data_IF_776861885938
#
_entry.id   IF_776861885938
#
_cell.length_a   1.000
_cell.length_b   1.000
_cell.length_c   1.000
_cell.angle_alpha   90.00
_cell.angle_beta   90.00
_cell.angle_gamma   90.00
#
_symmetry.space_group_name_H-M   'P 1'
#
loop_
_entity.id
_entity.type
_entity.pdbx_description
1 polymer ?
#
# COMPACT_ATOMS: atom_id res chain seq x y z
N UNK A 1 -5.55 21.37 -2.96
CA UNK A 1 -6.05 19.80 -2.14
C UNK A 1 -5.95 19.98 -0.87
N UNK A 2 -6.84 19.85 -0.51
CA UNK A 2 -6.65 19.15 1.08
C UNK A 2 -6.46 17.59 1.18
N UNK A 3 -5.07 17.69 1.63
CA UNK A 3 -4.81 15.67 1.27
C UNK A 3 -4.08 14.99 3.01
N UNK A 4 -5.04 14.11 3.30
CA UNK A 4 -4.63 13.14 4.09
C UNK A 4 -4.06 12.16 3.52
N UNK A 5 -2.62 12.21 4.01
CA UNK A 5 -1.73 10.82 3.88
C UNK A 5 -1.66 10.20 5.36
N UNK A 6 -2.36 8.91 5.22
CA UNK A 6 -2.04 7.99 6.78
C UNK A 6 -1.23 7.18 6.29
N UNK A 7 0.05 7.13 7.22
CA UNK A 7 1.16 6.26 7.15
C UNK A 7 2.50 6.53 6.08
N UNK A 8 1.94 8.03 5.90
CA UNK A 8 3.13 9.11 4.94
C UNK A 8 4.86 9.03 4.78
N UNK A 9 5.09 8.33 5.79
CA UNK A 9 6.70 8.09 6.04
C UNK A 9 7.32 7.11 4.88
N UNK A 10 6.29 5.97 4.85
CA UNK A 10 7.32 4.85 4.09
C UNK A 10 8.19 4.66 2.97
N UNK A 11 7.89 3.51 2.59
CA UNK A 11 8.47 3.83 1.04
C UNK A 11 7.46 4.18 -0.16
N UNK A 12 6.36 4.42 -0.07
CA UNK A 12 5.83 5.28 -1.15
C UNK A 12 5.42 6.47 -0.59
N UNK A 13 5.18 6.68 1.09
CA UNK A 13 4.48 7.78 1.34
C UNK A 13 4.96 9.16 1.20
N UNK A 14 6.72 8.53 1.48
CA UNK A 14 7.82 9.94 1.60
C UNK A 14 7.55 10.23 0.41
N UNK A 15 8.01 9.71 -0.95
CA UNK A 15 8.25 10.09 -2.57
C UNK A 15 6.78 10.72 -2.36
N UNK A 16 5.52 10.74 -2.38
CA UNK A 16 4.02 10.87 -2.70
C UNK A 16 4.06 12.05 -1.93
N UNK A 17 4.64 12.09 -0.29
CA UNK A 17 4.10 13.93 -0.17
C UNK A 17 5.39 14.40 -0.23
N UNK A 18 6.73 13.91 -0.91
CA UNK A 18 7.54 15.02 -1.58
C UNK A 18 7.06 15.48 -3.31
N UNK A 19 6.60 15.06 -3.43
CA UNK A 19 5.72 15.23 -5.15
C UNK A 19 4.60 16.48 -5.00
N UNK A 20 3.59 15.92 -3.68
CA UNK A 20 2.07 16.84 -3.95
C UNK A 20 2.35 17.76 -3.04
N UNK A 21 3.53 17.76 -2.56
CA UNK A 21 3.88 19.32 -1.78
C UNK A 21 4.14 20.63 -2.72
N UNK A 22 5.00 20.14 -4.05
CA UNK A 22 5.48 20.88 -5.48
C UNK A 22 3.90 21.99 -5.76
N UNK A 23 2.38 20.97 -5.66
CA UNK A 23 1.71 21.25 -6.46
C UNK A 23 0.96 22.31 -5.42
N UNK A 24 1.45 22.84 -4.58
CA UNK A 24 0.88 24.00 -3.88
C UNK A 24 -1.07 22.52 -2.93
N UNK A 25 -0.47 21.59 -2.52
CA UNK A 25 -1.43 21.28 -1.95
C UNK A 25 -1.17 21.04 -0.38
N UNK A 26 -2.08 20.90 0.22
CA UNK A 26 -2.11 21.16 1.61
C UNK A 26 -2.25 19.57 2.26
N UNK A 27 -0.94 18.94 2.56
CA UNK A 27 -0.39 18.06 3.18
C UNK A 27 -1.26 17.34 4.65
N UNK A 28 -1.62 16.77 5.09
CA UNK A 28 -1.70 16.20 6.48
C UNK A 28 -1.28 14.88 6.25
N UNK A 29 0.08 14.72 6.92
CA UNK A 29 0.41 13.10 7.06
C UNK A 29 0.91 12.89 8.86
N UNK A 30 0.14 11.40 9.12
CA UNK A 30 0.32 10.82 10.15
C UNK A 30 2.08 10.01 10.24
N UNK A 31 2.52 10.39 11.39
CA UNK A 31 4.08 9.89 11.82
C UNK A 31 3.70 9.20 13.06
N UNK A 32 4.02 8.32 13.49
CA UNK A 32 3.95 7.67 14.91
C UNK A 32 5.53 8.64 15.60
N UNK A 33 6.46 9.14 14.80
CA UNK A 33 7.38 9.48 15.05
C UNK A 33 7.25 11.71 15.21
N UNK A 34 7.60 12.34 15.79
CA UNK A 34 7.57 13.56 15.84
C UNK A 34 8.07 14.37 14.88
N UNK A 35 8.07 15.11 13.78
CA UNK A 35 8.54 15.52 12.38
C UNK A 35 8.43 17.18 12.35
N UNK A 36 8.86 18.04 12.33
CA UNK A 36 8.59 19.25 11.90
C UNK A 36 8.30 19.65 10.27
N UNK A 37 6.76 20.79 10.75
CA UNK A 37 6.08 20.86 9.69
C UNK A 37 6.91 21.88 8.67
N UNK A 38 6.61 21.92 7.33
CA UNK A 38 7.11 22.74 6.27
C UNK A 38 6.12 23.39 5.94
N UNK A 39 6.27 24.16 5.00
CA UNK A 39 5.25 25.22 4.50
C UNK A 39 3.71 24.52 3.99
N UNK A 40 4.19 23.49 3.29
CA UNK A 40 2.40 23.20 3.00
C UNK A 40 2.07 21.56 3.65
N UNK A 41 3.24 21.02 4.51
CA UNK A 41 3.04 19.65 5.12
C UNK A 41 2.75 20.15 6.86
N UNK A 42 1.82 19.26 6.99
CA UNK A 42 1.77 19.16 8.55
C UNK A 42 1.99 17.91 9.17
N UNK A 43 2.58 17.68 9.96
CA UNK A 43 3.01 16.66 10.48
C UNK A 43 2.08 16.39 11.27
N UNK A 44 1.16 15.07 11.42
CA UNK A 44 -0.30 15.12 12.63
C UNK A 44 0.95 13.73 13.41
N UNK A 45 1.50 13.94 15.14
CA UNK A 45 2.00 12.63 16.06
C UNK A 45 0.94 11.55 16.10
N UNK A 46 1.28 10.58 15.74
CA UNK A 46 0.10 9.41 16.49
C UNK A 46 0.47 8.21 15.54
N UNK A 47 -0.57 7.59 16.44
CA UNK A 47 -0.62 5.92 15.65
C UNK A 47 -2.02 5.89 14.88
N UNK A 48 -2.11 5.89 13.37
CA UNK A 48 -3.36 6.15 12.94
C UNK A 48 -4.51 4.75 13.18
N UNK A 49 -4.08 3.36 13.53
CA UNK A 49 -4.30 2.45 13.80
C UNK A 49 -5.06 2.75 15.46
N UNK A 50 -4.83 4.15 16.19
CA UNK A 50 -5.41 4.17 17.46
C UNK A 50 -7.13 4.73 17.27
N UNK A 51 -7.86 4.25 17.49
CA UNK A 51 -9.74 4.43 17.34
C UNK A 51 -9.71 6.30 17.67
N UNK A 52 -9.05 6.54 18.87
CA UNK A 52 -8.74 7.97 19.71
C UNK A 52 -8.32 8.57 18.70
N UNK A 53 -7.41 8.62 18.08
CA UNK A 53 -6.34 9.36 17.11
C UNK A 53 -7.04 9.73 15.91
N UNK A 54 -7.64 8.44 15.16
CA UNK A 54 -8.05 8.06 13.65
C UNK A 54 -9.72 8.93 14.17
N UNK A 55 -10.21 9.50 15.01
CA UNK A 55 -11.82 10.27 15.49
C UNK A 55 -10.88 11.29 15.21
N UNK A 56 -9.82 12.11 15.57
CA UNK A 56 -9.48 13.42 15.67
C UNK A 56 -8.94 13.55 14.14
N UNK A 57 -8.89 12.85 13.09
CA UNK A 57 -8.07 12.97 11.57
C UNK A 57 -10.04 13.22 10.95
N UNK A 58 -11.07 12.66 11.50
CA UNK A 58 -11.87 12.64 10.81
C UNK A 58 -12.77 13.85 11.32
N UNK A 59 -12.29 14.91 11.86
CA UNK A 59 -12.85 16.22 12.34
C UNK A 59 -13.45 16.65 10.70
N UNK A 60 -12.71 16.62 10.18
CA UNK A 60 -12.87 17.08 8.22
C UNK A 60 -13.13 16.38 7.43
N UNK A 61 -13.45 16.99 6.47
CA UNK A 61 -13.33 16.33 4.92
C UNK A 61 -12.32 16.67 3.91
N UNK A 62 -12.06 15.84 3.20
CA UNK A 62 -10.48 16.05 2.41
C UNK A 62 -10.58 15.85 1.19
N UNK A 63 -9.71 16.33 0.39
CA UNK A 63 -10.34 16.03 -1.19
C UNK A 63 -9.78 14.96 -1.90
N UNK A 64 -8.37 14.05 -0.84
CA UNK A 64 -7.98 13.02 -0.94
C UNK A 64 -7.73 12.23 -0.03
N UNK A 65 -7.94 10.94 0.72
CA UNK A 65 -7.31 9.74 1.49
C UNK A 65 -6.59 9.29 1.29
N UNK A 66 -5.04 8.89 1.32
CA UNK A 66 -4.10 8.45 0.80
C UNK A 66 -3.74 7.39 1.68
N UNK A 67 -4.24 6.07 2.04
CA UNK A 67 -4.36 4.95 2.95
C UNK A 67 -2.83 3.77 2.97
N UNK A 68 -1.84 4.68 3.69
CA UNK A 68 -0.59 3.66 3.47
C UNK A 68 -0.98 2.43 4.73
N UNK A 69 -1.63 2.76 5.34
CA UNK A 69 -2.33 1.46 6.83
C UNK A 69 -2.31 0.36 6.47
N UNK A 70 -1.64 -0.79 6.68
CA UNK A 70 -2.25 -2.38 6.86
C UNK A 70 -3.36 -2.38 7.78
N UNK A 71 -4.36 -2.82 7.73
CA UNK A 71 -5.42 -3.21 8.35
C UNK A 71 -5.55 -4.55 8.50
N UNK A 72 -6.32 -5.29 9.72
CA UNK A 72 -6.62 -6.72 8.97
C UNK A 72 -8.30 -6.46 8.79
N UNK A 73 -8.84 -7.49 8.14
CA UNK A 73 -10.04 -7.23 7.53
C UNK A 73 -11.16 -6.60 8.57
N UNK A 74 -11.55 -7.32 9.43
CA UNK A 74 -12.43 -6.53 10.73
C UNK A 74 -12.32 -5.15 10.77
N UNK A 75 -10.52 -4.87 11.00
CA UNK A 75 -10.50 -3.87 11.47
C UNK A 75 -10.51 -2.22 10.22
N UNK A 76 -10.46 -2.88 8.70
CA UNK A 76 -11.25 -2.10 7.98
C UNK A 76 -12.33 -1.74 7.74
N UNK A 77 -13.06 -3.36 7.98
CA UNK A 77 -14.60 -2.67 7.97
C UNK A 77 -15.10 -1.62 9.02
N UNK A 78 -14.67 -1.82 10.03
CA UNK A 78 -15.22 -0.31 11.41
C UNK A 78 -14.80 0.88 10.65
N UNK A 79 -13.83 1.13 10.15
CA UNK A 79 -13.35 2.71 9.43
C UNK A 79 -13.56 2.70 8.14
N UNK A 80 -14.01 1.64 7.14
CA UNK A 80 -14.63 2.07 5.54
C UNK A 80 -15.52 3.28 5.50
N UNK A 81 -16.54 3.08 6.79
CA UNK A 81 -17.87 4.21 6.00
C UNK A 81 -17.00 5.49 6.54
N UNK A 82 -16.57 5.56 7.54
CA UNK A 82 -16.02 6.93 8.32
C UNK A 82 -15.01 7.50 7.26
N UNK A 83 -13.94 6.62 6.73
CA UNK A 83 -12.87 7.27 5.51
C UNK A 83 -13.66 7.59 4.26
N UNK A 84 -14.68 6.59 3.90
CA UNK A 84 -15.09 7.18 2.35
C UNK A 84 -16.05 8.43 2.51
N UNK A 85 -17.08 8.60 4.46
CA UNK A 85 -17.78 9.86 4.12
C UNK A 85 -16.58 10.80 4.36
N UNK A 86 -15.85 11.03 4.96
CA UNK A 86 -14.93 11.80 4.91
C UNK A 86 -13.56 12.70 3.87
N UNK A 87 -13.94 11.66 2.57
CA UNK A 87 -13.09 12.26 1.49
C UNK A 87 -14.11 11.87 0.21
N UNK A 88 -13.18 13.06 -0.95
CA UNK A 88 -13.89 13.25 -2.21
C UNK A 88 -13.73 11.95 -3.00
N UNK A 89 -12.18 11.18 -2.67
CA UNK A 89 -11.30 10.66 -3.35
C UNK A 89 -10.68 9.44 -2.48
N UNK A 90 -10.88 8.27 -1.84
CA UNK A 90 -10.08 6.84 -0.93
C UNK A 90 -8.87 6.03 -1.53
N UNK A 91 -8.11 6.71 -1.82
CA UNK A 91 -6.94 6.01 -1.97
C UNK A 91 -6.65 4.41 -1.43
N UNK A 92 -7.35 3.06 -1.58
CA UNK A 92 -7.28 1.92 -0.68
C UNK A 92 -5.60 1.22 -1.13
N UNK A 93 -4.56 0.98 -0.27
CA UNK A 93 -3.67 -0.06 -0.69
C UNK A 93 -3.48 -1.36 -0.71
N UNK A 94 -4.08 -1.83 -1.58
CA UNK A 94 -4.47 -4.13 -1.74
C UNK A 94 -3.03 -4.58 -1.80
N UNK A 95 -2.33 -5.40 -2.51
CA UNK A 95 -1.33 -6.02 -2.83
C UNK A 95 -1.54 -6.96 -3.48
N UNK A 96 -0.49 -7.05 -4.65
CA UNK A 96 -0.33 -7.90 -5.67
C UNK A 96 -0.38 -9.46 -4.88
N UNK A 97 0.44 -9.64 -3.57
CA UNK A 97 -0.09 -10.83 -2.63
C UNK A 97 -1.77 -10.96 -3.03
N UNK A 98 -2.57 -10.75 -2.72
CA UNK A 98 -3.78 -11.37 -3.10
C UNK A 98 -4.07 -11.93 -4.44
N UNK A 99 -3.46 -11.81 -5.71
CA UNK A 99 -3.84 -13.21 -6.66
C UNK A 99 -3.12 -14.31 -5.97
N UNK A 100 -3.73 -15.00 -7.23
CA UNK A 100 -3.27 -16.55 -7.43
C UNK A 100 -2.17 -16.87 -7.82
N UNK A 101 -1.10 -17.56 -7.50
CA UNK A 101 -0.04 -17.76 -8.19
C UNK A 101 -0.56 -18.18 -9.33
N UNK A 102 0.17 -17.73 -10.85
CA UNK A 102 0.06 -18.24 -12.04
C UNK A 102 1.20 -17.89 -13.19
N UNK A 103 0.94 -18.76 -13.85
CA UNK A 103 2.20 -18.93 -14.78
C UNK A 103 1.97 -18.35 -16.13
N UNK A 104 1.20 -17.39 -16.10
CA UNK A 104 1.11 -16.23 -17.32
C UNK A 104 0.95 -14.61 -16.25
N UNK A 105 1.33 -13.34 -16.96
CA UNK A 105 1.16 -12.51 -16.56
C UNK A 105 0.23 -11.84 -15.57
N UNK A 106 0.30 -11.62 -14.59
CA UNK A 106 -0.84 -11.04 -13.56
C UNK A 106 -1.67 -9.80 -14.34
N UNK A 107 -2.73 -9.75 -14.51
CA UNK A 107 -3.30 -8.51 -14.65
C UNK A 107 -4.23 -8.05 -14.18
N UNK A 108 -5.13 -6.94 -13.93
CA UNK A 108 -6.11 -6.51 -12.62
C UNK A 108 -7.17 -7.35 -12.60
N UNK A 109 -7.39 -8.33 -13.75
CA UNK A 109 -8.58 -8.93 -13.85
C UNK A 109 -7.99 -10.76 -13.69
N UNK A 110 -6.64 -10.79 -12.88
CA UNK A 110 -6.45 -12.38 -12.70
C UNK A 110 -7.24 -12.71 -11.27
N UNK A 111 -6.85 -14.21 -11.43
CA UNK A 111 -7.62 -14.29 -10.25
C UNK A 111 -7.24 -14.06 -8.88
N UNK A 112 -8.21 -14.06 -7.61
CA UNK A 112 -7.43 -13.64 -6.33
C UNK A 112 -7.31 -15.21 -5.73
N UNK A 113 -6.86 -14.71 -4.70
CA UNK A 113 -6.78 -15.88 -3.59
C UNK A 113 -8.37 -16.08 -2.96
N UNK A 114 -8.79 -15.18 -2.99
CA UNK A 114 -10.19 -15.48 -2.02
C UNK A 114 -11.04 -15.77 -2.85
N UNK A 115 -10.85 -15.73 -4.28
CA UNK A 115 -12.12 -16.04 -4.79
C UNK A 115 -11.43 -17.68 -5.33
N UNK A 116 -10.56 -18.56 -5.37
CA UNK A 116 -10.28 -19.84 -5.75
C UNK A 116 -9.43 -20.84 -5.01
N UNK A 117 -9.33 -20.05 -3.85
CA UNK A 117 -8.81 -20.75 -2.77
C UNK A 117 -9.96 -22.09 -2.47
N UNK A 118 -9.47 -23.20 -2.06
CA UNK A 118 -10.79 -24.09 -1.24
C UNK A 118 -9.58 -24.54 -0.34
N UNK A 119 -9.03 -24.47 -0.06
CA UNK A 119 -8.33 -24.84 1.71
C UNK A 119 -8.98 -24.07 2.71
N UNK A 120 -9.75 -24.87 3.96
CA UNK A 120 -10.72 -24.22 4.66
C UNK A 120 -9.95 -24.00 5.32
N UNK A 121 -8.28 -24.41 6.17
CA UNK A 121 -8.09 -23.79 7.01
C UNK A 121 -7.66 -22.42 6.60
N UNK A 122 -6.71 -22.16 5.20
CA UNK A 122 -6.14 -21.14 5.22
C UNK A 122 -7.40 -19.75 5.05
N UNK A 123 -8.56 -20.04 4.41
CA UNK A 123 -9.93 -19.63 4.13
C UNK A 123 -10.39 -19.36 5.74
N UNK A 124 -9.92 -19.73 6.73
CA UNK A 124 -10.61 -19.18 7.89
C UNK A 124 -9.79 -18.23 8.28
N UNK A 125 -8.43 -18.19 8.08
CA UNK A 125 -7.32 -17.08 8.56
C UNK A 125 -7.58 -15.81 7.98
N UNK A 126 -6.98 -14.80 8.43
CA UNK A 126 -6.90 -13.54 7.69
C UNK A 126 -5.57 -13.22 7.85
N UNK A 127 -4.83 -13.82 6.68
CA UNK A 127 -3.72 -13.95 6.25
C UNK A 127 -3.52 -12.83 5.11
N UNK A 128 -2.31 -12.50 5.24
CA UNK A 128 -1.75 -10.57 4.37
C UNK A 128 -2.57 -10.84 3.15
N UNK A 129 -2.65 -11.96 2.24
CA UNK A 129 -3.05 -11.55 1.15
C UNK A 129 -4.63 -12.15 0.62
N UNK A 130 -4.89 -12.65 1.93
CA UNK A 130 -6.51 -12.92 2.00
C UNK A 130 -6.94 -11.82 2.73
N UNK A 131 -6.84 -11.06 3.44
CA UNK A 131 -7.05 -10.06 4.15
C UNK A 131 -7.10 -8.98 2.82
N UNK A 132 -6.51 -8.79 2.27
CA UNK A 132 -6.24 -7.92 1.37
C UNK A 132 -7.10 -7.75 0.13
N UNK A 133 -7.38 -9.26 -0.27
CA UNK A 133 -9.25 -9.97 -1.00
C UNK A 133 -10.28 -9.72 -0.42
N UNK A 134 -10.40 -9.66 0.79
CA UNK A 134 -11.20 -9.56 1.61
C UNK A 134 -12.06 -7.84 1.84
N UNK A 135 -10.67 -6.84 2.36
CA UNK A 135 -10.75 -6.10 2.49
C UNK A 135 -11.10 -4.91 0.89
N UNK A 136 -10.91 -5.65 -0.30
CA UNK A 136 -11.32 -4.93 -1.35
C UNK A 136 -12.41 -5.62 -1.65
N UNK A 137 -13.23 -6.48 -1.38
CA UNK A 137 -14.62 -7.20 -0.81
C UNK A 137 -15.37 -5.85 -0.07
N UNK A 138 -15.36 -5.56 0.74
CA UNK A 138 -15.51 -5.26 1.65
C UNK A 138 -16.12 -3.73 0.97
N UNK A 139 -14.72 -2.88 0.35
CA UNK A 139 -14.84 -1.64 -0.26
C UNK A 139 -15.71 -1.47 -1.43
N UNK A 140 -16.04 -2.75 -2.34
CA UNK A 140 -17.02 -3.30 -3.66
C UNK A 140 -18.56 -2.92 -2.84
N UNK A 141 -18.33 -3.67 -1.94
CA UNK A 141 -20.38 -3.93 -0.54
C UNK A 141 -20.69 -2.56 -0.48
N UNK A 142 -19.74 -1.75 -0.05
CA UNK A 142 -20.05 0.12 0.11
C UNK A 142 -21.31 0.52 -0.91
N UNK A 143 -21.42 -0.17 -1.82
CA UNK A 143 -22.08 0.50 -2.69
C UNK A 143 -21.19 2.33 -3.29
N UNK A 144 -20.12 2.33 -2.83
CA UNK A 144 -19.68 4.09 -2.85
C UNK A 144 -18.62 3.69 -4.00
N UNK A 145 -18.81 4.99 -4.92
CA UNK A 145 -17.77 4.96 -6.24
C UNK A 145 -16.41 5.66 -5.86
N UNK A 146 -16.11 6.63 -4.46
CA UNK A 146 -15.15 7.31 -4.22
C UNK A 146 -14.00 6.41 -4.09
N UNK A 147 -13.69 5.76 -4.63
CA UNK A 147 -12.53 4.89 -4.18
C UNK A 147 -11.74 4.58 -5.46
N UNK A 148 -10.04 4.04 -5.11
CA UNK A 148 -9.42 3.91 -5.79
C UNK A 148 -8.73 2.54 -5.02
N UNK A 149 -8.39 1.50 -5.84
CA UNK A 149 -7.60 -0.06 -4.88
C UNK A 149 -6.26 0.26 -6.14
N UNK A 150 -4.99 0.03 -5.30
CA UNK A 150 -3.82 0.27 -5.82
C UNK A 150 -3.16 -1.02 -5.58
N UNK A 151 -2.37 -2.13 -6.03
CA UNK A 151 -2.50 -3.21 -6.06
C UNK A 151 -0.57 -3.11 -6.09
N UNK A 152 0.34 -2.41 -5.44
CA UNK A 152 1.81 -2.65 -5.43
C UNK A 152 2.33 -4.22 -5.29
N UNK A 153 3.50 -4.78 -5.74
CA UNK A 153 4.13 -5.39 -5.65
C UNK A 153 5.18 -5.41 -4.13
N UNK A 154 6.51 -6.15 -4.20
CA UNK A 154 7.22 -5.75 -2.95
C UNK A 154 7.57 -4.15 -3.35
N UNK A 155 7.69 -3.60 -2.85
CA UNK A 155 7.54 -2.17 -2.75
C UNK A 155 9.27 -1.59 -1.88
N UNK A 156 10.11 -1.27 -3.23
CA UNK A 156 11.70 -0.49 -2.57
C UNK A 156 12.39 0.78 -2.95
N UNK A 157 12.93 1.09 -1.92
CA UNK A 157 13.16 2.77 -2.17
C UNK A 157 14.26 2.69 -1.65
N UNK A 158 15.48 3.62 -1.96
CA UNK A 158 16.55 3.82 -0.75
C UNK A 158 17.13 3.38 0.51
N UNK A 159 15.65 3.44 1.37
CA UNK A 159 15.45 3.15 2.48
C UNK A 159 15.15 1.95 3.31
N UNK A 160 14.30 1.39 1.54
CA UNK A 160 13.67 -0.42 2.13
C UNK A 160 14.02 -1.31 0.77
N UNK A 161 15.07 -2.23 0.90
CA UNK A 161 15.20 -2.91 0.18
C UNK A 161 15.56 -4.52 0.56
N UNK A 162 13.80 -5.37 0.31
CA UNK A 162 14.22 -6.79 0.41
C UNK A 162 14.48 -7.44 -0.30
N UNK A 163 15.04 -8.23 0.39
CA UNK A 163 15.62 -9.88 -0.45
C UNK A 163 14.64 -11.09 -0.04
N UNK A 164 13.96 -11.54 -1.10
CA UNK A 164 12.89 -12.33 -0.54
C UNK A 164 11.59 -11.55 0.49
N UNK A 165 11.90 -12.73 1.59
CA UNK A 165 11.03 -12.46 2.77
C UNK A 165 11.69 -11.76 3.72
N UNK A 166 13.19 -10.86 3.62
CA UNK A 166 14.20 -10.32 4.50
C UNK A 166 14.13 -9.12 3.88
N UNK A 167 13.81 -8.32 4.91
CA UNK A 167 13.72 -7.02 5.27
C UNK A 167 15.27 -6.71 5.25
N UNK A 168 16.05 -5.49 4.59
CA UNK A 168 17.45 -4.81 4.68
C UNK A 168 18.22 -5.33 5.63
N UNK A 169 17.57 -5.06 6.96
CA UNK A 169 18.15 -5.08 8.23
C UNK A 169 18.69 -6.56 8.56
N UNK A 170 17.76 -7.46 7.84
CA UNK A 170 18.24 -8.82 8.32
C UNK A 170 19.70 -9.41 7.06
N UNK A 171 19.55 -8.91 5.92
CA UNK A 171 20.39 -9.38 4.70
C UNK A 171 21.52 -8.11 4.48
N UNK A 172 21.15 -7.12 4.48
CA UNK A 172 22.07 -5.94 3.78
C UNK A 172 23.46 -5.95 4.53
N UNK A 173 23.27 -5.54 5.87
CA UNK A 173 24.43 -5.83 6.84
C UNK A 173 25.49 -7.15 6.68
N UNK A 174 25.25 -7.91 6.72
CA UNK A 174 25.51 -9.27 6.78
C UNK A 174 26.30 -9.58 4.72
N UNK A 175 25.74 -9.13 3.89
CA UNK A 175 26.36 -9.09 2.50
C UNK A 175 27.46 -8.03 2.37
N UNK A 176 27.33 -6.64 2.83
CA UNK A 176 28.14 -5.74 2.96
C UNK A 176 29.28 -6.20 3.84
N UNK A 177 29.34 -7.16 4.94
CA UNK A 177 30.17 -7.60 5.90
C UNK A 177 31.00 -9.16 5.28
N UNK A 178 30.57 -9.46 4.28
CA UNK A 178 31.12 -10.52 3.44
C UNK A 178 30.81 -11.82 4.04
N UNK A 179 29.68 -11.52 4.89
CA UNK A 179 28.98 -12.79 5.64
C UNK A 179 27.86 -13.68 4.83
N UNK A 180 27.69 -15.11 5.06
CA UNK A 180 26.52 -15.72 4.43
C UNK A 180 25.16 -15.20 4.51
N UNK A 181 24.83 -15.01 3.90
CA UNK A 181 22.97 -15.27 3.57
C UNK A 181 22.73 -16.39 3.76
N UNK A 182 21.65 -16.86 4.62
CA UNK A 182 21.09 -17.99 4.25
C UNK A 182 19.66 -17.76 4.06
N UNK A 183 19.27 -18.46 2.65
CA UNK A 183 18.00 -18.13 1.91
C UNK A 183 17.14 -19.57 1.62
N UNK A 184 16.30 -19.71 1.81
CA UNK A 184 15.12 -20.73 1.74
C UNK A 184 15.71 -20.95 0.31
N UNK A 185 15.52 -22.22 -0.42
CA UNK A 185 15.43 -22.67 -1.47
C UNK A 185 14.27 -22.53 -2.10
N UNK A 186 13.59 -23.19 -1.80
CA UNK A 186 11.93 -22.99 -2.07
C UNK A 186 11.56 -21.59 -3.01
N UNK A 187 11.89 -20.33 -1.85
CA UNK A 187 11.46 -19.12 -1.81
C UNK A 187 12.93 -18.49 -3.13
N UNK A 188 14.47 -19.15 -3.10
CA UNK A 188 15.05 -19.32 -4.10
C UNK A 188 14.44 -19.49 -5.57
N UNK A 189 13.53 -20.14 -5.56
CA UNK A 189 13.26 -20.89 -7.36
C UNK A 189 12.13 -19.59 -7.44
N UNK A 190 11.80 -19.49 -7.09
CA UNK A 190 10.39 -18.47 -7.43
C UNK A 190 10.81 -16.79 -7.96
N UNK A 191 10.20 -16.37 -9.18
CA UNK A 191 9.86 -15.17 -9.65
C UNK A 191 8.80 -14.28 -8.92
N UNK A 192 9.77 -13.27 -8.57
CA UNK A 192 8.90 -11.67 -8.17
C UNK A 192 8.92 -10.96 -9.02
N UNK A 193 8.50 -9.74 -8.86
CA UNK A 193 8.44 -8.63 -9.06
C UNK A 193 8.54 -7.84 -8.21
N UNK A 194 9.16 -6.58 -8.06
CA UNK A 194 9.34 -5.22 -7.42
C UNK A 194 8.85 -4.11 -7.46
N UNK A 195 8.40 -3.02 -6.88
CA UNK A 195 7.60 -1.81 -7.48
C UNK A 195 8.48 -0.99 -6.84
N UNK A 196 8.97 0.20 -7.76
CA UNK A 196 10.32 1.19 -6.83
C UNK A 196 8.48 2.22 -6.31
N UNK A 197 8.99 2.64 -4.85
CA UNK A 197 8.35 3.58 -4.30
C UNK A 197 7.98 4.70 -4.67
N UNK A 198 8.98 5.40 -5.69
CA UNK A 198 8.80 6.41 -6.57
C UNK A 198 7.76 6.42 -7.59
N UNK A 199 7.78 5.31 -8.36
CA UNK A 199 6.87 5.45 -9.39
C UNK A 199 5.40 5.36 -8.89
N UNK A 200 5.84 4.56 -7.96
CA UNK A 200 3.75 4.32 -7.09
C UNK A 200 3.42 6.07 -7.08
N UNK A 201 4.13 6.29 -5.91
CA UNK A 201 3.95 8.10 -5.94
C UNK A 201 3.86 8.72 -6.78
N UNK A 202 4.55 8.60 -8.52
CA UNK A 202 4.35 9.13 -9.83
C UNK A 202 2.87 8.96 -10.12
N UNK A 203 2.81 7.59 -9.93
CA UNK A 203 1.43 7.23 -10.25
C UNK A 203 -0.02 7.48 -9.79
N UNK A 204 0.34 7.56 -8.51
CA UNK A 204 -1.02 8.01 -7.72
C UNK A 204 -1.09 9.87 -7.57
N UNK A 205 -0.20 10.34 -8.12
CA UNK A 205 -0.14 11.73 -8.16
C UNK A 205 -1.29 12.15 -9.55
N UNK A 206 -0.89 11.33 -10.54
CA UNK A 206 -2.05 11.14 -11.83
C UNK A 206 -3.27 11.23 -11.86
N UNK A 207 -3.60 10.31 -11.01
CA UNK A 207 -4.71 9.45 -10.10
C UNK A 207 -5.70 10.29 -9.44
N UNK A 208 -5.28 11.77 -8.63
CA UNK A 208 -5.41 12.16 -7.61
C UNK A 208 -6.87 13.36 -8.50
N UNK A 209 -8.15 13.26 -7.52
CA UNK A 209 -8.50 13.88 -8.08
C UNK A 209 -9.44 13.66 -9.79
N UNK A 210 -9.17 12.80 -10.28
CA UNK A 210 -9.66 12.55 -11.61
C UNK A 210 -10.61 11.31 -11.30
N UNK A 211 -11.74 11.38 -11.32
CA UNK A 211 -12.91 10.78 -11.40
C UNK A 211 -13.24 9.94 -12.43
N UNK A 212 -12.65 10.22 -13.50
CA UNK A 212 -12.26 8.62 -14.67
C UNK A 212 -11.38 7.58 -13.82
N UNK A 213 -10.66 7.80 -12.62
CA UNK A 213 -10.15 6.87 -11.80
C UNK A 213 -10.46 6.16 -10.57
N UNK A 214 -11.75 6.85 -10.36
CA UNK A 214 -12.57 6.50 -9.42
C UNK A 214 -13.09 4.91 -9.52
N UNK A 215 -13.80 4.40 -8.64
CA UNK A 215 -14.17 2.80 -8.79
C UNK A 215 -13.59 2.21 -9.76
N UNK A 216 -12.00 1.82 -9.48
CA UNK A 216 -11.47 1.14 -10.37
C UNK A 216 -10.00 1.25 -9.41
N UNK A 217 -9.07 -0.23 -10.20
CA UNK A 217 -8.35 -0.65 -9.31
C UNK A 217 -7.32 -0.74 -10.93
N UNK A 218 -5.98 -0.54 -10.01
CA UNK A 218 -4.37 -0.48 -10.58
C UNK A 218 -3.96 -1.45 -10.15
N UNK A 219 -3.16 -2.04 -11.02
CA UNK A 219 -1.65 -2.57 -10.72
C UNK A 219 -0.18 -1.80 -10.49
N UNK A 220 0.02 -1.60 -9.21
CA UNK A 220 1.96 -0.77 -9.68
C UNK A 220 2.48 -1.68 -10.26
N UNK A 221 2.87 -2.04 -11.65
CA UNK A 221 4.08 -2.76 -12.22
C UNK A 221 5.14 -2.20 -12.82
N UNK A 222 6.23 -2.45 -12.49
CA UNK A 222 8.16 -1.42 -13.00
C UNK A 222 7.71 -1.67 -14.28
N UNK A 223 8.03 -0.88 -15.17
CA UNK A 223 7.96 -0.46 -16.25
C UNK A 223 9.18 -1.72 -16.94
N UNK A 224 10.03 -2.02 -16.20
CA UNK A 224 10.87 -3.12 -16.46
C UNK A 224 11.66 -3.75 -14.89
N UNK A 225 11.62 -4.75 -14.74
CA UNK A 225 12.47 -5.50 -14.06
C UNK A 225 12.13 -7.22 -14.22
N UNK A 226 12.62 -7.94 -14.45
CA UNK A 226 12.78 -9.21 -14.34
C UNK A 226 14.18 -9.46 -13.65
N UNK A 227 14.17 -9.41 -12.34
CA UNK A 227 14.93 -10.02 -11.57
C UNK A 227 15.54 -11.88 -11.55
N UNK A 228 15.85 -12.23 -12.24
CA UNK A 228 16.18 -13.93 -12.89
C UNK A 228 17.82 -13.76 -12.14
N UNK A 229 17.64 -14.35 -10.66
CA UNK A 229 18.68 -14.80 -10.16
C UNK A 229 19.04 -16.06 -11.32
N UNK A 230 20.21 -15.79 -12.07
CA UNK A 230 20.71 -16.88 -12.53
C UNK A 230 21.76 -17.91 -11.42
N UNK A 231 21.30 -19.02 -11.74
CA UNK A 231 21.90 -19.80 -10.46
C UNK A 231 23.41 -19.81 -11.06
#
# INVERSE_FOLDING_TARGET
MEILILGGTGAMGAPLVKLLAKDNNKLFVTSRSKRENKEHITYIQGNAKDNAFFKTLMCRKYDAIIDFMVYGTEELKERLQILLNHTDQYFFFSSSRCYADSSVRITEDSPRLVDICTDEEYLSIDEYGMAKGREENLLRKTGRLNWTIIRPYITYNSNRIQLGVYEKENWLRRALAGRTIVFPKDIASKKTSLTYGPDVASSIVKLIGDKKHMDKLFISQPMKAILGVKS
#
